data_IF_060177110823
#
_entry.id   IF_060177110823
#
_cell.length_a   1.000
_cell.length_b   1.000
_cell.length_c   1.000
_cell.angle_alpha   90.00
_cell.angle_beta   90.00
_cell.angle_gamma   90.00
#
_symmetry.space_group_name_H-M   'P 1'
#
loop_
_entity.id
_entity.type
_entity.pdbx_description
1 polymer ?
#
# COMPACT_ATOMS: atom_id res chain seq x y z
N UNK A 1 -6.69 -42.34 -4.65
CA UNK A 1 -6.56 -41.23 -5.28
C UNK A 1 -7.73 -40.67 -6.09
N UNK A 2 -8.66 -40.23 -5.89
CA UNK A 2 -9.72 -39.71 -6.34
C UNK A 2 -10.74 -39.05 -5.62
N UNK A 3 -10.44 -38.76 -3.89
CA UNK A 3 -11.67 -38.26 -3.15
C UNK A 3 -11.15 -36.97 -3.18
N UNK A 4 -10.45 -36.05 -3.15
CA UNK A 4 -9.98 -34.95 -2.73
C UNK A 4 -10.01 -33.37 -3.57
N UNK A 5 -10.76 -33.70 -4.94
CA UNK A 5 -11.24 -32.97 -5.55
C UNK A 5 -12.15 -32.04 -5.88
N UNK A 6 -13.00 -32.47 -5.19
CA UNK A 6 -14.55 -32.04 -4.87
C UNK A 6 -15.11 -31.05 -3.77
N UNK A 7 -14.57 -29.76 -3.32
CA UNK A 7 -14.64 -29.08 -2.00
C UNK A 7 -14.10 -27.57 -2.73
N UNK A 8 -13.92 -27.55 -3.94
CA UNK A 8 -13.79 -25.91 -4.40
C UNK A 8 -15.41 -25.11 -3.85
N UNK A 9 -14.87 -24.58 -3.32
CA UNK A 9 -16.36 -23.51 -3.21
C UNK A 9 -16.33 -22.56 -4.26
N UNK A 10 -17.34 -22.65 -4.63
CA UNK A 10 -17.54 -21.58 -6.06
C UNK A 10 -17.11 -20.51 -5.88
N UNK A 11 -16.15 -20.00 -6.53
CA UNK A 11 -15.31 -18.87 -6.47
C UNK A 11 -16.17 -17.73 -7.29
N UNK A 12 -16.34 -16.31 -5.68
CA UNK A 12 -17.03 -15.52 -6.54
C UNK A 12 -16.66 -14.86 -7.90
N UNK A 13 -17.35 -15.28 -9.23
CA UNK A 13 -16.99 -14.39 -10.67
C UNK A 13 -16.74 -13.34 -10.65
N UNK A 14 -17.07 -12.21 -9.50
CA UNK A 14 -16.22 -10.97 -9.31
C UNK A 14 -14.72 -10.88 -9.28
N UNK A 15 -14.12 -11.77 -9.15
CA UNK A 15 -12.59 -11.94 -8.33
C UNK A 15 -12.21 -12.56 -9.45
N UNK A 16 -12.80 -13.06 -10.25
CA UNK A 16 -12.21 -14.04 -11.81
C UNK A 16 -10.82 -13.77 -12.37
N UNK A 17 -11.21 -11.95 -12.95
CA UNK A 17 -10.75 -11.44 -14.06
C UNK A 17 -8.77 -11.34 -13.07
N UNK A 18 -8.68 -11.31 -11.95
CA UNK A 18 -7.48 -11.14 -10.72
C UNK A 18 -6.75 -12.63 -10.93
N UNK A 19 -7.63 -13.44 -11.08
CA UNK A 19 -6.33 -14.64 -11.13
C UNK A 19 -6.17 -15.52 -12.16
N UNK A 20 -7.13 -14.71 -13.47
CA UNK A 20 -7.01 -14.68 -14.85
C UNK A 20 -5.66 -14.57 -15.30
N UNK A 21 -5.52 -12.83 -14.62
CA UNK A 21 -4.53 -11.91 -14.94
C UNK A 21 -3.29 -13.22 -13.96
N UNK A 22 -3.20 -13.00 -13.03
CA UNK A 22 -2.24 -14.10 -12.11
C UNK A 22 -1.75 -15.14 -13.30
N UNK A 23 -2.38 -15.86 -13.54
CA UNK A 23 -2.70 -17.29 -14.43
C UNK A 23 -1.96 -17.25 -15.19
N UNK A 24 -1.83 -16.22 -16.32
CA UNK A 24 -1.23 -15.60 -17.38
C UNK A 24 0.10 -14.77 -17.08
N UNK A 25 0.72 -14.65 -15.90
CA UNK A 25 2.22 -14.35 -16.00
C UNK A 25 2.79 -14.94 -15.31
N UNK A 26 2.54 -16.22 -15.03
CA UNK A 26 3.07 -17.20 -15.07
C UNK A 26 4.65 -17.80 -15.28
N UNK A 27 5.86 -17.32 -14.43
CA UNK A 27 6.93 -17.19 -14.85
C UNK A 27 7.27 -18.32 -15.61
N UNK A 28 8.33 -18.37 -16.65
CA UNK A 28 8.47 -19.69 -17.25
C UNK A 28 9.90 -20.89 -16.59
N UNK A 29 9.85 -22.43 -17.04
CA UNK A 29 10.30 -22.86 -16.25
C UNK A 29 11.71 -22.38 -15.68
N UNK A 30 12.58 -22.31 -16.76
CA UNK A 30 14.33 -21.48 -16.77
C UNK A 30 14.29 -20.38 -16.07
N UNK A 31 14.03 -19.37 -16.50
CA UNK A 31 14.07 -18.18 -16.28
C UNK A 31 13.68 -18.07 -14.49
N UNK A 32 12.22 -18.02 -14.28
CA UNK A 32 11.70 -17.84 -12.86
C UNK A 32 12.41 -18.82 -11.89
N UNK A 33 13.20 -19.62 -12.44
CA UNK A 33 13.94 -20.14 -10.72
C UNK A 33 14.98 -19.52 -10.40
N UNK A 34 15.62 -18.75 -11.11
CA UNK A 34 16.90 -18.21 -10.96
C UNK A 34 16.54 -16.50 -10.50
N UNK A 35 15.90 -16.15 -10.71
CA UNK A 35 15.37 -14.69 -10.42
C UNK A 35 14.12 -14.61 -8.94
N UNK A 36 13.86 -16.03 -8.42
CA UNK A 36 12.95 -16.09 -7.06
C UNK A 36 11.43 -16.09 -7.74
N UNK A 37 11.36 -15.50 -9.33
CA UNK A 37 10.01 -15.18 -9.14
C UNK A 37 8.94 -16.13 -9.49
N UNK A 38 9.28 -17.62 -9.63
CA UNK A 38 8.23 -18.74 -9.56
C UNK A 38 7.74 -18.92 -8.73
N UNK A 39 8.55 -18.76 -7.30
CA UNK A 39 7.76 -19.28 -6.06
C UNK A 39 6.91 -18.42 -5.02
N UNK A 40 7.41 -16.83 -5.21
CA UNK A 40 6.83 -15.96 -5.26
C UNK A 40 5.73 -15.49 -5.96
N UNK A 41 5.24 -15.86 -7.25
CA UNK A 41 4.34 -16.22 -7.84
C UNK A 41 2.89 -17.47 -7.51
N UNK A 42 3.65 -18.22 -7.40
CA UNK A 42 2.89 -19.38 -6.17
C UNK A 42 2.34 -18.59 -5.20
N UNK A 43 3.21 -18.09 -4.30
CA UNK A 43 2.78 -17.92 -2.93
C UNK A 43 1.82 -16.52 -3.38
N UNK A 44 1.82 -15.44 -3.93
CA UNK A 44 0.90 -14.91 -4.29
C UNK A 44 -0.67 -15.50 -4.66
N UNK A 45 -0.23 -16.18 -4.89
CA UNK A 45 -1.67 -17.55 -6.01
C UNK A 45 -2.36 -17.99 -4.52
N UNK A 46 -1.50 -18.23 -3.41
CA UNK A 46 -2.05 -18.37 -1.71
C UNK A 46 -2.89 -17.32 -1.42
N UNK A 47 -2.13 -15.76 -1.62
CA UNK A 47 -2.85 -15.00 -1.01
C UNK A 47 -4.39 -14.72 -1.47
N UNK A 48 -4.23 -14.47 -3.28
CA UNK A 48 -5.32 -14.63 -3.98
C UNK A 48 -6.72 -15.50 -3.56
N UNK A 49 -6.20 -16.71 -3.07
CA UNK A 49 -7.56 -17.85 -2.89
C UNK A 49 -8.17 -17.52 -1.39
N UNK A 50 -7.15 -16.74 -0.30
CA UNK A 50 -6.96 -16.58 1.13
C UNK A 50 -8.25 -15.40 1.14
N UNK A 51 -7.92 -14.33 -0.23
CA UNK A 51 -8.31 -12.76 0.07
C UNK A 51 -9.81 -12.63 -1.24
N UNK A 52 -9.93 -13.71 -1.98
CA UNK A 52 -10.99 -13.45 -2.72
C UNK A 52 -11.90 -14.60 -2.32
N UNK A 53 -12.09 -15.91 -1.73
CA UNK A 53 -12.63 -16.72 -1.03
C UNK A 53 -13.19 -15.87 0.18
N UNK A 54 -14.78 -15.62 0.28
CA UNK A 54 -15.31 -14.86 0.88
C UNK A 54 -15.12 -15.58 2.41
N UNK A 55 -15.60 -16.86 3.15
CA UNK A 55 -14.87 -17.09 4.33
C UNK A 55 -13.55 -17.37 4.74
N UNK A 56 -12.85 -17.59 4.39
CA UNK A 56 -11.40 -17.27 4.64
C UNK A 56 -11.29 -16.05 4.87
N UNK A 57 -11.47 -15.07 3.97
CA UNK A 57 -11.66 -13.96 4.08
C UNK A 57 -11.85 -13.18 5.44
N UNK A 58 -13.59 -13.74 5.64
CA UNK A 58 -14.30 -12.81 6.56
C UNK A 58 -13.02 -13.90 8.21
N UNK A 59 -12.66 -14.95 8.37
CA UNK A 59 -11.83 -15.40 8.87
C UNK A 59 -10.75 -14.55 9.61
N UNK A 60 -9.67 -14.19 8.65
CA UNK A 60 -9.13 -13.40 8.50
C UNK A 60 -9.50 -11.78 9.27
N UNK A 61 -10.64 -11.23 8.62
CA UNK A 61 -10.95 -10.06 9.41
C UNK A 61 -11.47 -10.42 10.63
N UNK A 62 -11.97 -11.58 10.90
CA UNK A 62 -12.24 -11.95 12.44
C UNK A 62 -11.20 -11.85 13.05
N UNK A 63 -10.06 -12.45 12.73
CA UNK A 63 -8.95 -12.33 13.83
C UNK A 63 -8.66 -10.68 13.75
N UNK A 64 -8.29 -10.26 12.39
CA UNK A 64 -7.25 -9.27 12.84
C UNK A 64 -8.36 -8.30 13.97
N UNK A 65 -9.81 -8.17 13.73
CA UNK A 65 -10.39 -7.38 14.72
C UNK A 65 -10.17 -7.83 16.14
N UNK A 66 -10.55 -9.34 16.27
CA UNK A 66 -10.24 -9.51 17.46
C UNK A 66 -9.16 -9.20 18.24
N UNK A 67 -8.00 -9.74 17.43
CA UNK A 67 -6.77 -9.46 18.20
C UNK A 67 -6.84 -7.92 18.55
N UNK A 68 -6.96 -7.05 17.68
CA UNK A 68 -7.38 -5.39 17.54
C UNK A 68 -7.99 -5.65 19.31
N UNK A 69 -8.99 -5.77 19.43
CA UNK A 69 -10.04 -5.41 20.51
C UNK A 69 -9.26 -5.90 21.76
N UNK A 70 -8.63 -7.11 21.83
CA UNK A 70 -7.97 -7.71 22.95
C UNK A 70 -6.86 -7.00 23.16
N UNK A 71 -6.06 -6.57 22.23
CA UNK A 71 -4.89 -5.29 22.37
C UNK A 71 -5.28 -3.87 23.04
N UNK A 72 -6.37 -3.63 22.35
CA UNK A 72 -6.31 -2.54 23.39
C UNK A 72 -7.13 -2.26 24.66
N UNK A 73 -7.22 -3.70 25.22
CA UNK A 73 -6.77 -3.31 26.79
C UNK A 73 -5.70 -3.31 27.21
N UNK A 74 -4.69 -3.52 26.97
CA UNK A 74 -3.38 -3.88 27.13
C UNK A 74 -2.46 -2.39 26.58
N UNK A 75 -3.64 -1.56 25.69
CA UNK A 75 -2.48 -0.67 24.92
C UNK A 75 -1.50 0.49 25.84
N UNK A 76 -0.41 0.56 25.45
CA UNK A 76 0.20 1.87 26.06
C UNK A 76 0.43 3.16 25.22
N UNK A 77 0.50 4.09 25.13
CA UNK A 77 -0.24 5.55 24.60
C UNK A 77 1.59 5.35 23.57
N UNK A 78 0.80 5.62 22.57
CA UNK A 78 2.07 6.10 21.55
C UNK A 78 3.05 6.87 22.11
N UNK A 79 4.14 7.23 21.64
CA UNK A 79 5.78 7.62 21.90
C UNK A 79 5.25 9.45 21.08
N UNK A 80 5.85 9.92 21.75
CA UNK A 80 5.58 11.87 20.89
C UNK A 80 7.16 12.26 20.08
N UNK A 81 7.49 11.16 19.33
CA UNK A 81 8.77 10.80 18.32
C UNK A 81 8.04 10.43 17.37
N UNK A 82 9.69 10.78 16.19
CA UNK A 82 9.96 10.03 14.88
C UNK A 82 10.83 8.80 15.28
N UNK A 83 10.33 7.68 14.87
CA UNK A 83 11.34 6.35 15.06
C UNK A 83 12.00 6.12 13.89
N UNK A 84 13.02 5.30 13.91
CA UNK A 84 13.65 4.71 12.73
C UNK A 84 14.16 3.45 12.58
N UNK A 85 13.53 2.35 12.81
CA UNK A 85 13.94 1.11 12.81
C UNK A 85 14.13 -0.06 11.97
N UNK A 86 15.38 -0.46 12.50
CA UNK A 86 15.87 -1.14 10.93
C UNK A 86 14.92 -2.76 10.70
N UNK A 87 13.93 -2.69 10.70
CA UNK A 87 13.09 -3.65 10.57
C UNK A 87 11.80 -3.23 9.08
N UNK A 88 11.38 -4.46 8.79
CA UNK A 88 10.13 -5.27 7.48
C UNK A 88 9.10 -3.62 8.02
N UNK A 89 8.23 -3.29 6.96
CA UNK A 89 7.12 -2.78 7.46
C UNK A 89 6.28 -3.33 8.15
N UNK A 90 5.87 -4.49 7.94
CA UNK A 90 4.79 -5.51 8.33
C UNK A 90 5.06 -5.79 10.13
N UNK A 91 6.34 -6.27 10.14
CA UNK A 91 6.59 -6.53 11.22
C UNK A 91 6.53 -5.23 12.16
N UNK A 92 7.02 -3.89 11.93
CA UNK A 92 7.15 -3.07 12.43
C UNK A 92 5.61 -2.40 13.02
N UNK A 93 4.64 -2.44 11.80
CA UNK A 93 3.44 -2.39 11.91
C UNK A 93 2.57 -3.43 13.00
N UNK A 94 2.63 -4.47 12.91
CA UNK A 94 2.12 -5.71 14.02
C UNK A 94 2.54 -5.33 15.06
N UNK A 95 3.99 -4.93 15.40
CA UNK A 95 4.72 -4.49 16.83
C UNK A 95 3.58 -3.18 17.55
N UNK A 96 3.76 -2.12 16.83
CA UNK A 96 3.05 -1.02 17.26
C UNK A 96 1.15 -0.72 17.16
N UNK A 97 0.98 -1.60 16.75
CA UNK A 97 -0.91 -2.03 16.12
C UNK A 97 -1.27 -2.92 17.47
N UNK A 98 0.01 -3.75 17.56
CA UNK A 98 -0.36 -4.42 19.37
C UNK A 98 0.09 -3.76 20.14
N UNK A 99 1.20 -2.94 20.42
CA UNK A 99 1.73 -2.16 21.60
C UNK A 99 0.32 -0.80 21.60
N UNK A 100 0.04 -0.35 20.79
CA UNK A 100 -0.90 0.80 21.06
C UNK A 100 -1.97 0.74 20.78
N UNK A 101 -2.41 -0.66 20.50
CA UNK A 101 -4.05 -1.03 20.46
C UNK A 101 -4.75 -0.30 19.08
N UNK A 102 -3.66 0.20 17.98
CA UNK A 102 -4.35 1.14 17.13
C UNK A 102 -4.36 0.63 15.94
N UNK A 103 -5.04 0.86 14.62
CA UNK A 103 -4.70 0.95 13.37
C UNK A 103 -4.17 1.83 12.81
N UNK A 104 -2.20 1.28 12.20
CA UNK A 104 -2.24 2.12 11.83
C UNK A 104 -2.20 2.68 10.13
N UNK A 105 -1.97 3.91 9.81
CA UNK A 105 -1.55 4.06 7.89
C UNK A 105 -0.32 3.43 7.65
N UNK A 106 -0.10 2.76 6.88
CA UNK A 106 1.29 2.21 6.46
C UNK A 106 1.49 2.53 4.64
N UNK A 107 2.31 3.16 4.24
CA UNK A 107 2.61 3.60 2.91
C UNK A 107 3.14 2.60 2.19
N UNK A 108 2.20 2.45 1.08
CA UNK A 108 2.59 1.08 -0.19
C UNK A 108 2.84 2.33 -1.04
N UNK A 109 4.73 1.66 -0.98
CA UNK A 109 5.38 2.75 -2.26
C UNK A 109 5.46 2.33 -3.59
N UNK A 110 4.25 2.78 -3.73
CA UNK A 110 3.82 2.50 -5.33
C UNK A 110 3.95 2.57 -6.76
N UNK A 111 3.80 1.87 -7.47
CA UNK A 111 4.01 2.62 -8.82
C UNK A 111 2.73 3.39 -9.19
N UNK A 112 3.38 3.93 -10.25
CA UNK A 112 2.11 5.11 -10.22
C UNK A 112 1.38 4.68 -11.62
N UNK A 113 1.61 3.66 -12.24
CA UNK A 113 0.92 2.82 -13.48
C UNK A 113 0.26 1.71 -13.20
N UNK A 114 0.90 0.88 -12.46
CA UNK A 114 0.79 -0.39 -12.27
C UNK A 114 0.66 -0.73 -11.04
N UNK A 115 -0.76 -0.92 -10.43
CA UNK A 115 -1.14 -1.35 -9.00
C UNK A 115 -0.29 -2.28 -8.86
N UNK A 116 0.28 -2.58 -7.56
CA UNK A 116 0.78 -3.88 -7.07
C UNK A 116 1.98 -3.91 -7.79
N UNK A 117 2.38 -3.62 -8.63
CA UNK A 117 3.73 -3.32 -9.54
C UNK A 117 3.57 -5.25 -10.14
N UNK A 118 5.16 -5.55 -9.45
CA UNK A 118 5.17 -7.28 -10.18
C UNK A 118 5.15 -8.30 -9.31
N UNK A 119 3.81 -8.07 -8.54
CA UNK A 119 3.32 -8.81 -7.24
C UNK A 119 2.98 -10.18 -8.21
N UNK A 120 1.96 -9.73 -9.19
CA UNK A 120 1.36 -11.20 -10.15
C UNK A 120 2.45 -11.38 -10.69
N UNK A 121 3.16 -11.16 -11.33
CA UNK A 121 4.52 -11.89 -11.59
C UNK A 121 5.72 -12.49 -10.71
N UNK A 122 5.80 -11.83 -9.55
CA UNK A 122 7.07 -12.34 -8.56
C UNK A 122 7.95 -11.88 -8.13
N UNK A 123 7.44 -10.13 -8.13
CA UNK A 123 8.76 -8.74 -7.91
C UNK A 123 8.84 -9.03 -6.25
N UNK A 124 9.83 -8.52 -5.80
CA UNK A 124 10.30 -8.55 -4.32
C UNK A 124 10.48 -7.10 -3.65
N UNK A 125 10.02 -5.63 -4.49
CA UNK A 125 10.02 -4.24 -3.86
C UNK A 125 9.01 -3.86 -2.57
N UNK A 126 9.39 -3.15 -1.79
CA UNK A 126 7.83 -3.16 -0.60
C UNK A 126 6.11 -3.16 -0.94
N UNK A 127 5.84 -2.46 -2.07
CA UNK A 127 4.62 -2.73 -2.71
C UNK A 127 4.06 -4.63 -2.58
N UNK A 128 5.80 -4.76 -3.57
CA UNK A 128 4.77 -6.50 -3.91
C UNK A 128 4.78 -7.36 -2.34
N UNK A 129 6.02 -7.46 -1.65
CA UNK A 129 5.86 -8.14 -0.12
C UNK A 129 4.47 -7.21 0.34
N UNK A 130 3.89 -6.59 0.53
CA UNK A 130 2.58 -5.69 1.75
C UNK A 130 1.34 -6.73 0.16
N UNK A 131 1.81 -6.55 -1.12
CA UNK A 131 0.51 -7.45 -1.54
C UNK A 131 0.42 -9.19 -1.63
N UNK A 132 1.67 -9.36 -0.77
CA UNK A 132 2.06 -10.83 -0.78
C UNK A 132 1.70 -11.44 0.56
N UNK A 133 1.46 -10.61 1.33
CA UNK A 133 1.16 -10.52 2.76
C UNK A 133 -0.12 -9.99 3.31
N UNK A 134 -1.01 -9.06 2.22
CA UNK A 134 -2.17 -8.68 2.83
C UNK A 134 -3.38 -8.88 1.33
N UNK A 135 -4.45 -7.79 2.55
CA UNK A 135 -6.07 -7.61 1.16
C UNK A 135 -5.96 -6.81 0.23
N UNK A 136 -4.57 -6.45 0.11
CA UNK A 136 -4.17 -4.96 -0.86
C UNK A 136 -4.93 -5.31 -2.20
N UNK A 137 -4.18 -6.31 -2.73
CA UNK A 137 -4.76 -7.08 -4.14
C UNK A 137 -6.40 -6.79 -4.49
N UNK A 138 -6.83 -6.77 -3.39
CA UNK A 138 -8.71 -6.76 -3.52
C UNK A 138 -9.13 -5.18 -4.46
N UNK A 139 -8.33 -4.53 -4.01
CA UNK A 139 -8.34 -3.37 -4.56
C UNK A 139 -8.28 -3.27 -6.21
N UNK A 140 -8.08 -4.15 -6.87
CA UNK A 140 -7.75 -4.39 -8.04
C UNK A 140 -8.81 -4.11 -9.47
N UNK A 141 -9.91 -4.26 -8.49
CA UNK A 141 -11.43 -4.26 -9.05
C UNK A 141 -12.28 -2.32 -8.18
N UNK A 142 -11.20 -1.70 -8.02
CA UNK A 142 -11.93 -0.14 -7.06
C UNK A 142 -11.57 0.40 -8.03
N UNK A 143 -12.92 1.70 -8.35
CA UNK A 143 -12.67 2.95 -9.06
C UNK A 143 -11.17 3.09 -9.65
N UNK A 144 -11.11 3.66 -10.48
CA UNK A 144 -9.53 4.05 -10.90
C UNK A 144 -8.70 3.10 -11.41
N UNK A 145 -8.81 1.58 -11.35
CA UNK A 145 -8.14 1.15 -12.27
C UNK A 145 -8.82 -0.19 -12.93
N UNK A 146 -8.47 -0.03 -14.29
CA UNK A 146 -8.90 -0.83 -15.61
C UNK A 146 -8.04 -1.86 -15.49
N UNK A 147 -8.83 -3.09 -16.45
CA UNK A 147 -8.06 -4.35 -17.42
C UNK A 147 -7.66 -3.73 -18.69
N UNK A 148 -6.72 -3.59 -18.82
CA UNK A 148 -6.03 -3.67 -20.06
C UNK A 148 -5.42 -4.69 -21.09
N UNK A 149 -6.56 -5.25 -22.21
CA UNK A 149 -5.88 -6.79 -22.48
C UNK A 149 -5.19 -7.11 -23.69
N UNK A 150 -4.51 -5.72 -23.98
CA UNK A 150 -3.28 -6.39 -24.56
C UNK A 150 -2.32 -6.45 -23.78
N UNK A 151 -1.68 -5.45 -22.87
CA UNK A 151 -0.98 -5.77 -21.92
C UNK A 151 -1.05 -6.62 -21.12
N UNK A 152 -2.54 -7.25 -21.00
CA UNK A 152 -2.92 -8.26 -20.14
C UNK A 152 -2.95 -7.77 -18.37
N UNK A 153 -2.25 -6.61 -17.86
CA UNK A 153 -2.31 -6.24 -16.74
C UNK A 153 -3.38 -5.12 -16.15
N UNK A 154 -3.75 -5.05 -15.12
CA UNK A 154 -4.20 -4.07 -14.42
C UNK A 154 -3.04 -2.42 -14.54
N UNK A 155 -4.17 -1.71 -15.23
CA UNK A 155 -3.66 -0.24 -14.95
C UNK A 155 -4.10 1.13 -14.23
N UNK A 156 -3.71 1.94 -13.86
CA UNK A 156 -4.30 3.19 -12.92
C UNK A 156 -5.18 4.03 -14.02
N UNK A 157 -5.97 4.69 -13.86
CA UNK A 157 -6.65 5.52 -14.90
C UNK A 157 -5.85 6.77 -14.32
N UNK A 158 -5.80 7.71 -15.93
CA UNK A 158 -5.24 9.19 -15.56
C UNK A 158 -4.96 10.25 -13.84
N UNK A 159 -6.59 10.09 -14.11
CA UNK A 159 -7.01 10.86 -12.57
C UNK A 159 -6.15 9.67 -11.16
N UNK A 160 -6.40 8.70 -10.78
CA UNK A 160 -5.72 7.75 -10.50
C UNK A 160 -4.35 8.21 -10.33
N UNK A 161 -3.34 7.94 -11.40
CA UNK A 161 -2.02 8.30 -11.49
C UNK A 161 -1.69 9.24 -10.66
N UNK A 162 -2.46 10.75 -11.11
CA UNK A 162 -2.38 12.48 -10.85
C UNK A 162 -2.30 12.15 -8.87
N UNK A 163 -3.28 11.20 -8.29
CA UNK A 163 -3.72 10.99 -7.07
C UNK A 163 -2.23 10.49 -6.21
N UNK A 164 -2.19 9.60 -6.40
CA UNK A 164 -0.79 8.30 -6.47
C UNK A 164 0.45 9.38 -6.38
N UNK A 165 0.86 10.30 -7.60
CA UNK A 165 1.79 11.41 -7.70
C UNK A 165 1.55 12.55 -7.09
N UNK A 166 0.47 12.48 -6.38
CA UNK A 166 0.39 13.91 -5.40
C UNK A 166 0.10 15.24 -5.96
N UNK A 167 -0.67 14.99 -7.16
CA UNK A 167 -0.78 16.23 -8.32
C UNK A 167 -2.54 16.24 -8.09
N UNK A 168 -2.87 15.64 -7.58
CA UNK A 168 -4.59 15.93 -7.48
C UNK A 168 -4.43 16.68 -6.12
N UNK A 169 -5.18 18.26 -6.25
CA UNK A 169 -5.14 19.13 -5.94
C UNK A 169 -6.59 18.80 -4.50
N UNK A 170 -6.84 19.00 -3.31
CA UNK A 170 -7.49 19.27 -2.51
C UNK A 170 -8.39 20.16 -2.84
N UNK A 171 -9.89 19.20 -2.49
CA UNK A 171 -11.24 20.17 -3.55
C UNK A 171 -11.09 21.47 -1.91
N UNK A 172 -12.41 22.40 -2.43
CA UNK A 172 -12.69 23.58 -1.46
C UNK A 172 -13.09 22.65 0.04
N UNK A 173 -14.15 21.98 -0.35
CA UNK A 173 -13.88 21.58 1.53
C UNK A 173 -13.01 20.64 1.96
N UNK A 174 -12.23 20.22 1.49
CA UNK A 174 -10.74 19.70 1.91
C UNK A 174 -9.76 20.21 2.78
N UNK A 175 -9.91 21.75 1.32
CA UNK A 175 -8.93 23.14 2.02
C UNK A 175 -9.19 23.79 3.38
N UNK A 176 -10.32 23.80 2.95
CA UNK A 176 -11.41 24.40 4.70
C UNK A 176 -11.35 23.21 5.37
N UNK A 177 -11.29 21.97 5.74
CA UNK A 177 -11.26 20.97 6.65
C UNK A 177 -9.64 20.99 7.11
N UNK A 178 -8.31 20.96 6.19
CA UNK A 178 -7.24 21.26 6.09
C UNK A 178 -6.88 22.36 6.72
N UNK A 179 -7.04 23.41 6.78
CA UNK A 179 -7.05 24.89 7.10
C UNK A 179 -7.43 24.72 8.28
N UNK A 180 -8.70 24.49 8.88
CA UNK A 180 -9.43 23.99 10.61
C UNK A 180 -8.44 23.48 11.22
N UNK A 181 -8.08 22.20 10.53
CA UNK A 181 -7.21 21.25 11.08
C UNK A 181 -5.60 22.07 11.50
N UNK A 182 -5.02 22.73 10.47
CA UNK A 182 -3.66 23.18 10.44
C UNK A 182 -3.88 24.30 11.30
N UNK A 183 -4.67 25.08 11.54
CA UNK A 183 -5.22 26.25 12.12
C UNK A 183 -4.19 27.57 11.50
N UNK A 184 -4.24 27.44 10.09
CA UNK A 184 -3.45 27.91 9.16
C UNK A 184 -4.85 28.24 8.04
N UNK A 185 -4.62 29.66 6.97
CA UNK A 185 -5.20 29.42 5.50
C UNK A 185 -4.27 28.74 5.20
N UNK A 186 -4.87 27.56 3.98
CA UNK A 186 -4.13 26.94 3.14
C UNK A 186 -4.45 26.62 2.21
N UNK A 187 -3.98 27.56 1.11
CA UNK A 187 -5.01 28.23 0.08
C UNK A 187 -5.12 26.73 -1.08
N UNK A 188 -3.84 25.91 -0.90
CA UNK A 188 -3.42 25.34 -1.94
C UNK A 188 -2.67 24.13 -1.07
N UNK A 189 -3.56 22.87 -1.35
CA UNK A 189 -2.89 21.48 -0.76
C UNK A 189 -3.13 20.15 -1.68
N UNK A 190 -2.46 19.18 -1.75
CA UNK A 190 -2.36 18.27 -2.63
C UNK A 190 -2.48 16.99 -1.66
N UNK A 191 -3.36 15.70 -2.23
CA UNK A 191 -3.39 14.79 -1.58
C UNK A 191 -2.67 13.61 -2.35
N UNK A 192 -2.88 12.16 -1.55
CA UNK A 192 -2.51 10.71 -2.12
C UNK A 192 -3.63 10.36 -1.60
N UNK A 193 -3.73 8.93 -2.39
CA UNK A 193 -4.53 7.77 -1.72
C UNK A 193 -4.79 7.66 -0.79
N UNK A 194 -5.75 7.33 0.24
CA UNK A 194 -5.53 6.87 1.13
C UNK A 194 -7.28 5.51 1.71
N UNK A 195 -6.81 4.90 2.10
CA UNK A 195 -7.91 3.55 2.06
C UNK A 195 -8.75 4.28 2.92
N UNK A 196 -9.99 4.01 2.70
CA UNK A 196 -11.16 4.27 4.35
C UNK A 196 -11.56 3.41 5.07
N UNK A 197 -10.96 1.54 4.21
CA UNK A 197 -11.15 0.44 5.55
C UNK A 197 -9.85 0.06 5.06
N UNK A 198 -9.64 -0.65 6.79
CA UNK A 198 -8.51 -1.61 6.60
C UNK A 198 -8.44 -2.41 6.02
N UNK A 199 -7.73 -2.99 5.51
CA UNK A 199 -6.09 -4.06 4.86
C UNK A 199 -6.01 -4.99 5.96
N UNK A 200 -6.21 -6.05 5.66
CA UNK A 200 -5.62 -7.60 6.66
C UNK A 200 -4.28 -7.93 6.36
N UNK A 201 -3.50 -7.53 7.22
CA UNK A 201 -2.20 -8.58 6.73
C UNK A 201 -2.19 -9.72 7.33
N UNK A 202 -1.95 -11.00 7.04
CA UNK A 202 -1.90 -12.45 7.33
C UNK A 202 -0.80 -13.19 7.06
N UNK A 203 0.06 -12.63 6.89
CA UNK A 203 1.52 -13.34 6.05
C UNK A 203 2.61 -12.70 6.95
N UNK A 204 3.59 -13.85 7.02
CA UNK A 204 5.17 -12.87 7.61
C UNK A 204 5.61 -12.32 6.08
N UNK A 205 7.17 -12.02 6.29
CA UNK A 205 7.86 -11.44 5.44
C UNK A 205 8.41 -12.14 4.48
N UNK A 206 9.11 -11.34 3.78
CA UNK A 206 10.16 -12.42 3.31
C UNK A 206 11.24 -12.86 4.23
N UNK A 207 11.76 -13.53 3.84
CA UNK A 207 12.73 -14.03 4.60
C UNK A 207 14.05 -14.36 3.62
N UNK A 208 15.39 -13.45 3.86
CA UNK A 208 16.59 -13.55 3.51
C UNK A 208 17.51 -14.26 4.03
N UNK A 209 18.42 -15.36 4.05
CA UNK A 209 19.10 -16.15 4.31
C UNK A 209 20.36 -15.97 3.79
N UNK A 210 21.63 -16.05 4.58
CA UNK A 210 23.35 -16.05 3.74
C UNK A 210 22.90 -17.26 2.80
N UNK A 211 23.81 -16.74 1.59
CA UNK A 211 24.55 -17.76 1.04
C UNK A 211 25.57 -18.06 1.70
N UNK A 212 26.52 -19.04 0.65
CA UNK A 212 27.97 -19.45 1.45
C UNK A 212 28.69 -18.70 0.89
N UNK A 213 30.00 -18.41 1.80
CA UNK A 213 31.08 -17.38 1.60
C UNK A 213 31.67 -17.11 0.34
N UNK A 214 31.44 -16.63 -0.31
CA UNK A 214 32.49 -16.52 -1.90
C UNK A 214 33.52 -16.32 -1.06
N UNK A 215 34.54 -16.96 -1.13
CA UNK A 215 36.14 -16.86 -0.15
C UNK A 215 36.41 -15.57 -1.07
N UNK A 216 36.32 -15.62 -2.60
CA UNK A 216 36.64 -14.01 -3.09
C UNK A 216 36.26 -12.58 -3.16
N UNK A 217 35.13 -12.76 -2.45
CA UNK A 217 34.15 -11.47 -2.11
C UNK A 217 34.19 -11.55 -0.40
N UNK A 218 34.35 -10.31 0.29
CA UNK A 218 34.53 -10.39 1.45
C UNK A 218 32.76 -9.90 1.51
N UNK A 219 31.72 -10.00 0.81
CA UNK A 219 30.61 -9.77 0.71
C UNK A 219 29.56 -10.97 1.22
N UNK A 220 29.27 -10.61 2.38
CA UNK A 220 28.06 -11.66 2.68
C UNK A 220 26.16 -11.28 1.40
N UNK A 221 26.44 -12.56 0.87
CA UNK A 221 25.33 -12.69 -0.21
C UNK A 221 24.01 -12.68 0.65
N UNK A 222 22.57 -12.64 0.09
CA UNK A 222 21.47 -12.78 0.76
C UNK A 222 20.68 -13.66 -0.56
N UNK A 223 20.10 -14.52 0.08
CA UNK A 223 19.26 -15.07 -1.20
C UNK A 223 17.47 -15.11 -0.61
N UNK A 224 16.62 -15.15 -0.70
CA UNK A 224 15.38 -15.21 -0.40
C UNK A 224 14.76 -16.67 -0.26
N UNK A 225 14.57 -17.17 0.77
CA UNK A 225 14.41 -18.54 1.04
C UNK A 225 12.49 -18.82 0.92
N UNK A 226 12.87 -19.65 0.17
CA UNK A 226 11.37 -19.68 -0.67
C UNK A 226 10.28 -20.80 0.41
N UNK A 227 10.77 -21.19 1.45
CA UNK A 227 10.17 -22.10 2.33
C UNK A 227 9.49 -21.66 3.54
N UNK A 228 10.82 -20.52 4.01
CA UNK A 228 10.35 -19.76 4.92
C UNK A 228 9.42 -18.42 4.82
N UNK A 229 9.69 -17.67 3.96
CA UNK A 229 9.15 -16.50 3.18
C UNK A 229 7.03 -16.52 3.06
N UNK A 230 6.60 -15.68 3.44
CA UNK A 230 5.18 -15.77 3.48
C UNK A 230 4.83 -16.70 4.35
N UNK A 231 5.34 -17.05 5.07
CA UNK A 231 4.51 -17.29 6.12
C UNK A 231 3.20 -17.58 6.72
N UNK A 232 1.95 -18.09 6.96
CA UNK A 232 0.86 -17.65 7.21
C UNK A 232 0.91 -17.21 8.79
N UNK A 233 0.76 -15.93 9.29
CA UNK A 233 0.48 -15.97 10.38
C UNK A 233 -0.35 -16.26 11.16
N UNK A 234 0.21 -16.74 12.65
CA UNK A 234 -0.60 -16.86 13.94
C UNK A 234 -1.75 -16.39 14.13
N UNK A 235 -2.84 -17.01 14.09
CA UNK A 235 -4.60 -16.45 14.33
C UNK A 235 -3.83 -15.11 14.85
N UNK A 236 -3.55 -15.60 15.82
CA UNK A 236 -3.51 -14.40 17.42
C UNK A 236 -2.35 -12.83 16.61
N UNK A 237 -2.03 -13.04 15.97
CA UNK A 237 -0.68 -12.08 15.03
C UNK A 237 -1.51 -11.27 13.69
N UNK A 238 -2.88 -11.83 13.08
CA UNK A 238 -3.38 -11.22 11.97
C UNK A 238 -4.00 -10.01 12.35
N UNK A 239 -3.54 -8.79 12.01
CA UNK A 239 -3.32 -7.39 12.14
C UNK A 239 -4.39 -6.84 11.34
N UNK A 240 -5.13 -5.66 11.77
CA UNK A 240 -5.29 -4.77 10.33
C UNK A 240 -4.83 -3.60 10.11
N UNK A 241 -4.45 -2.84 9.13
CA UNK A 241 -3.62 -1.42 8.67
C UNK A 241 -4.78 -0.52 7.48
N UNK A 242 -4.11 0.66 7.89
CA UNK A 242 -4.65 1.29 6.82
C UNK A 242 -3.88 1.70 5.70
N UNK A 243 -3.89 1.48 4.38
CA UNK A 243 -2.98 1.57 3.44
C UNK A 243 -3.19 3.04 2.53
N UNK A 244 -1.87 3.67 2.91
CA UNK A 244 -1.73 4.93 2.00
C UNK A 244 -1.13 4.80 0.68
N UNK A 245 -1.40 4.83 -0.63
CA UNK A 245 -0.58 4.64 -1.29
C UNK A 245 0.17 6.04 -2.24
N UNK A 246 1.36 6.35 -2.26
CA UNK A 246 1.90 7.21 -2.96
C UNK A 246 3.30 6.74 -4.01
N UNK A 247 3.38 7.56 -5.04
CA UNK A 247 4.33 6.94 -5.89
C UNK A 247 5.23 7.86 -5.93
N UNK A 248 6.61 7.65 -5.52
CA UNK A 248 7.83 8.71 -5.86
C UNK A 248 8.28 8.63 -7.23
N UNK A 249 8.98 10.26 -7.36
CA UNK A 249 9.71 10.47 -8.72
C UNK A 249 10.15 9.09 -9.45
N UNK A 250 9.88 8.81 -10.55
CA UNK A 250 11.22 7.37 -11.22
C UNK A 250 12.23 7.81 -12.27
N UNK A 251 13.31 6.95 -10.95
CA UNK A 251 14.58 8.10 -11.81
C UNK A 251 15.55 6.77 -12.58
N UNK A 252 14.41 6.23 -12.49
CA UNK A 252 15.22 3.99 -13.43
C UNK A 252 15.64 5.03 -14.75
N UNK A 253 16.36 4.80 -15.24
CA UNK A 253 16.93 4.39 -16.52
C UNK A 253 16.87 5.72 -17.05
N UNK A 254 17.44 7.07 -16.28
CA UNK A 254 17.39 8.00 -16.29
C UNK A 254 19.14 8.59 -16.27
N UNK A 255 19.63 9.02 -17.05
CA UNK A 255 20.79 10.21 -17.04
C UNK A 255 20.29 11.49 -16.52
N UNK A 256 21.03 11.46 -15.00
CA UNK A 256 20.50 12.40 -13.96
C UNK A 256 22.03 13.55 -13.45
N UNK A 257 22.20 14.36 -13.67
CA UNK A 257 23.07 15.01 -13.14
C UNK A 257 22.82 16.12 -12.01
N UNK A 258 22.95 15.65 -11.08
CA UNK A 258 22.65 16.49 -9.41
C UNK A 258 23.38 17.21 -8.88
N UNK A 259 24.12 18.06 -9.96
CA UNK A 259 24.94 19.21 -9.56
C UNK A 259 24.04 20.23 -10.90
N UNK A 260 22.96 19.97 -11.49
CA UNK A 260 22.64 20.36 -12.12
C UNK A 260 21.28 20.92 -11.53
N UNK A 261 21.77 22.66 -10.99
CA UNK A 261 20.83 22.82 -10.16
C UNK A 261 19.31 23.31 -10.39
N UNK A 262 18.70 23.42 -11.70
CA UNK A 262 17.53 23.66 -12.22
C UNK A 262 17.20 22.42 -11.94
N UNK A 263 17.50 21.24 -12.34
CA UNK A 263 17.02 20.05 -12.35
C UNK A 263 16.59 19.43 -11.35
N UNK A 264 17.37 19.61 -9.91
CA UNK A 264 17.85 19.52 -8.64
C UNK A 264 16.67 20.45 -7.76
N UNK A 265 16.30 21.74 -8.09
CA UNK A 265 15.06 22.64 -8.06
C UNK A 265 13.94 21.81 -8.10
N UNK A 266 13.55 21.44 -9.43
CA UNK A 266 12.35 20.81 -9.86
C UNK A 266 12.20 19.43 -9.19
N UNK A 267 13.27 18.78 -9.18
CA UNK A 267 13.46 17.54 -8.77
C UNK A 267 12.80 17.61 -7.27
N UNK A 268 13.45 18.56 -6.13
CA UNK A 268 13.35 18.42 -4.55
C UNK A 268 12.00 19.22 -4.46
N UNK A 269 11.26 19.70 -5.42
CA UNK A 269 10.33 20.72 -5.13
C UNK A 269 8.98 19.45 -5.97
N UNK A 270 9.19 18.72 -6.35
CA UNK A 270 8.58 17.49 -6.68
C UNK A 270 8.46 16.89 -5.76
N UNK A 271 9.99 16.27 -4.93
CA UNK A 271 9.68 15.47 -3.51
C UNK A 271 8.76 15.93 -2.74
N UNK A 272 8.93 17.30 -2.20
CA UNK A 272 8.58 18.14 -1.28
C UNK A 272 7.17 17.99 -1.36
N UNK A 273 6.59 18.27 -2.24
CA UNK A 273 4.73 18.69 -2.85
C UNK A 273 4.45 16.96 -2.38
N UNK A 274 4.97 15.71 -2.87
CA UNK A 274 4.77 14.31 -2.41
C UNK A 274 4.20 14.11 -1.49
N UNK A 275 5.68 14.57 -0.57
CA UNK A 275 5.92 14.48 0.46
C UNK A 275 4.66 14.69 1.49
N UNK A 276 4.61 16.28 1.37
CA UNK A 276 3.62 17.22 1.60
C UNK A 276 1.97 16.53 1.64
N UNK A 277 2.09 16.05 0.56
CA UNK A 277 0.57 15.31 0.50
C UNK A 277 0.15 14.31 0.82
N UNK A 278 0.90 13.08 1.50
CA UNK A 278 0.81 12.37 2.02
C UNK A 278 0.16 13.06 3.66
N UNK A 279 1.56 13.82 4.43
CA UNK A 279 1.27 14.19 4.99
C UNK A 279 -0.29 14.97 5.26
N UNK A 280 -0.03 15.80 4.34
CA UNK A 280 -1.71 16.41 4.69
C UNK A 280 -2.90 15.09 4.38
N UNK A 281 -2.53 14.14 3.61
CA UNK A 281 -3.63 13.37 3.75
C UNK A 281 -3.91 12.54 5.02
N UNK A 282 -3.13 12.28 5.20
CA UNK A 282 -3.19 11.85 6.90
C UNK A 282 -3.38 12.86 8.00
N UNK A 283 -3.49 13.95 7.98
CA UNK A 283 -3.74 15.22 8.71
C UNK A 283 -5.67 15.64 8.32
N UNK A 284 -6.18 15.46 7.08
CA UNK A 284 -7.33 15.70 6.65
C UNK A 284 -7.96 14.69 7.00
N UNK A 285 -7.72 13.15 7.15
CA UNK A 285 -8.28 11.77 7.62
C UNK A 285 -8.27 11.49 9.19
N UNK A 286 -7.65 12.64 9.90
CA UNK A 286 -7.89 12.52 11.24
C UNK A 286 -6.54 11.69 11.93
N UNK A 287 -5.71 10.94 11.00
CA UNK A 287 -4.69 10.01 11.63
C UNK A 287 -3.50 11.09 11.95
N UNK A 288 -2.93 10.28 13.29
CA UNK A 288 -1.82 11.33 14.14
C UNK A 288 -0.71 9.82 14.61
N UNK A 289 -0.95 9.08 13.92
CA UNK A 289 -0.12 7.86 13.27
C UNK A 289 0.10 7.38 12.72
N UNK A 290 1.64 7.36 12.09
CA UNK A 290 1.53 6.47 10.08
C UNK A 290 3.39 5.66 10.19
N UNK A 291 2.86 4.92 9.60
CA UNK A 291 4.28 4.13 9.24
C UNK A 291 4.72 4.59 7.50
N UNK A 292 5.59 5.09 7.71
CA UNK A 292 6.34 5.37 6.61
C UNK A 292 7.24 4.31 5.94
N UNK A 293 8.44 4.77 5.24
CA UNK A 293 9.70 4.43 4.90
C UNK A 293 10.58 5.01 4.47
N UNK A 294 11.93 4.35 3.40
CA UNK A 294 13.08 5.08 2.58
C UNK A 294 12.00 4.91 0.70
N UNK A 295 10.79 5.98 0.87
CA UNK A 295 10.17 5.71 -0.09
C UNK A 295 10.89 6.20 -1.46
N UNK A 296 10.92 5.66 -2.15
CA UNK A 296 11.58 5.66 -3.82
C UNK A 296 12.76 5.49 -3.91
N UNK A 297 13.75 4.74 -2.32
CA UNK A 297 14.91 4.94 -2.17
C UNK A 297 15.56 3.90 -2.73
N UNK A 298 15.05 2.83 -3.53
CA UNK A 298 14.91 1.05 -3.99
C UNK A 298 15.07 1.87 -5.68
N UNK A 299 14.49 0.85 -6.10
CA UNK A 299 14.00 0.30 -7.76
C UNK A 299 13.71 1.49 -8.21
N UNK A 300 13.50 3.47 -7.58
CA UNK A 300 13.01 4.01 -8.51
C UNK A 300 14.30 5.41 -8.34
N UNK A 301 15.21 5.44 -7.27
CA UNK A 301 16.75 5.60 -8.04
C UNK A 301 16.44 6.93 -7.06
N UNK A 302 15.77 7.16 -6.43
CA UNK A 302 15.78 8.48 -5.44
C UNK A 302 16.70 8.70 -4.32
N UNK A 303 17.54 9.53 -4.19
CA UNK A 303 18.85 9.54 -2.97
C UNK A 303 18.19 9.57 -1.60
N UNK A 304 18.61 8.68 -1.20
CA UNK A 304 18.00 8.37 0.23
C UNK A 304 18.53 9.91 1.18
N UNK A 305 19.56 10.27 1.13
CA UNK A 305 19.95 11.76 1.69
C UNK A 305 19.06 12.82 1.42
N UNK A 306 18.41 13.23 0.08
CA UNK A 306 17.43 14.24 -0.32
C UNK A 306 16.18 13.46 -0.18
N UNK A 307 15.72 12.73 0.43
CA UNK A 307 14.01 11.83 0.62
C UNK A 307 14.14 12.13 1.91
N UNK A 308 14.90 11.56 2.85
CA UNK A 308 14.91 11.51 4.15
C UNK A 308 15.01 13.16 4.87
N UNK A 309 15.67 14.25 4.17
CA UNK A 309 15.65 15.87 4.61
C UNK A 309 14.45 16.31 4.48
N UNK A 310 13.67 15.85 3.33
CA UNK A 310 12.51 16.53 3.07
C UNK A 310 11.51 15.90 3.95
N UNK A 311 11.71 14.76 3.84
CA UNK A 311 10.60 14.31 5.32
C UNK A 311 10.92 15.08 6.70
N UNK A 312 12.07 14.90 6.95
CA UNK A 312 12.64 15.68 8.14
C UNK A 312 11.78 17.36 8.13
N UNK A 313 12.29 18.11 6.82
CA UNK A 313 11.81 19.29 6.67
C UNK A 313 10.11 19.30 6.80
N UNK A 314 9.20 18.82 6.40
CA UNK A 314 8.07 18.33 5.87
C UNK A 314 7.06 18.20 7.12
N UNK A 315 7.79 16.66 8.08
CA UNK A 315 7.51 16.67 9.20
C UNK A 315 7.10 17.94 10.39
N UNK A 316 8.26 18.30 10.65
CA UNK A 316 8.63 19.68 11.66
C UNK A 316 7.89 20.58 11.19
N UNK A 317 7.33 21.23 9.96
CA UNK A 317 6.15 22.25 9.57
C UNK A 317 4.82 21.65 10.21
N UNK A 318 4.56 20.21 10.30
CA UNK A 318 3.23 19.69 10.75
C UNK A 318 3.45 18.92 12.34
N UNK A 319 4.42 19.05 13.03
CA UNK A 319 4.77 18.49 14.20
C UNK A 319 3.72 17.66 15.18
N UNK A 320 3.06 19.19 15.27
CA UNK A 320 1.96 19.43 16.33
C UNK A 320 0.91 18.38 15.78
N UNK A 321 0.59 17.92 14.48
CA UNK A 321 -0.70 17.15 13.73
C UNK A 321 -0.20 15.65 14.10
N UNK A 322 0.80 15.34 14.34
CA UNK A 322 1.47 13.58 14.86
C UNK A 322 2.03 13.41 16.01
N UNK A 323 1.53 12.15 16.31
CA UNK A 323 1.73 11.64 17.63
C UNK A 323 2.77 10.26 17.54
N UNK A 324 2.88 9.75 16.68
CA UNK A 324 3.85 8.51 16.22
C UNK A 324 4.11 8.29 14.75
N UNK A 325 5.37 9.15 14.22
CA UNK A 325 5.73 8.11 12.75
C UNK A 325 6.75 7.68 13.02
N UNK A 326 6.65 5.95 12.51
CA UNK A 326 7.85 5.08 11.97
C UNK A 326 8.40 4.86 10.59
N UNK A 327 9.64 5.03 11.09
CA UNK A 327 10.41 4.39 9.41
C UNK A 327 10.75 2.99 9.61
N UNK A 328 10.45 2.31 9.40
CA UNK A 328 10.95 0.74 9.17
C UNK A 328 11.82 0.77 7.83
N UNK A 329 12.70 0.97 7.82
CA UNK A 329 14.13 0.27 6.81
C UNK A 329 14.38 -0.69 6.94
N UNK A 330 14.69 -1.86 5.56
CA UNK A 330 15.88 -2.30 5.82
C UNK A 330 16.89 -2.18 4.61
N UNK A 331 17.85 -2.29 4.72
CA UNK A 331 19.02 -1.57 3.98
C UNK A 331 18.75 -3.15 3.03
N UNK A 332 19.24 -2.48 1.31
CA UNK A 332 19.08 -3.18 0.33
C UNK A 332 20.80 -3.91 0.22
N UNK A 333 20.79 -4.62 -0.53
CA UNK A 333 21.88 -5.04 -1.04
C UNK A 333 23.19 -4.07 -1.24
N UNK A 334 21.86 -2.87 -2.69
CA UNK A 334 23.27 -1.58 -2.71
C UNK A 334 22.98 -0.24 -2.05
N UNK A 335 21.98 -0.29 -1.49
CA UNK A 335 21.70 1.16 -0.72
C UNK A 335 21.65 1.10 0.51
N UNK A 336 22.51 1.76 1.47
CA UNK A 336 22.40 1.61 3.18
C UNK A 336 21.51 3.07 3.24
N UNK A 337 20.18 2.26 3.07
CA UNK A 337 19.28 3.54 3.51
C UNK A 337 18.44 3.63 5.06
N UNK A 338 18.95 2.70 5.71
CA UNK A 338 18.63 3.03 7.15
C UNK A 338 19.64 3.59 8.08
N UNK A 339 21.00 4.07 7.80
CA UNK A 339 21.36 5.11 8.56
C UNK A 339 21.52 6.20 8.32
N UNK A 340 21.18 6.60 7.02
CA UNK A 340 20.67 8.00 6.32
C UNK A 340 19.07 8.58 7.00
N UNK A 341 18.33 7.26 6.91
CA UNK A 341 17.41 7.94 7.72
C UNK A 341 17.33 8.23 9.31
N UNK A 342 17.42 7.21 9.94
CA UNK A 342 17.70 7.53 10.80
C UNK A 342 18.89 8.51 11.79
N UNK A 343 19.69 9.13 10.62
CA UNK A 343 20.05 10.56 10.95
C UNK A 343 19.42 11.65 11.18
N UNK A 344 18.48 11.30 9.89
CA UNK A 344 17.77 13.05 9.58
C UNK A 344 16.74 12.56 10.85
N UNK A 345 16.17 11.70 10.86
CA UNK A 345 14.73 11.35 11.42
C UNK A 345 14.25 10.82 12.44
N UNK A 346 15.23 10.37 13.22
CA UNK A 346 15.38 9.21 14.62
C UNK A 346 14.89 10.69 15.93
N UNK A 347 14.22 10.43 16.58
CA UNK A 347 14.28 11.35 17.31
C UNK A 347 13.61 12.50 17.63
N UNK A 348 13.12 12.31 16.08
CA UNK A 348 12.53 14.21 16.23
C UNK A 348 11.07 13.99 16.75
N UNK A 349 10.88 15.40 17.32
CA UNK A 349 9.88 16.01 18.57
C UNK A 349 8.55 15.81 17.55
N UNK A 350 7.54 15.12 18.27
CA UNK A 350 6.23 15.48 17.42
C UNK A 350 5.25 15.83 18.56
N UNK A 351 3.87 16.14 18.25
CA UNK A 351 2.78 16.43 19.17
C UNK A 351 2.62 15.38 20.43
N UNK A 352 1.48 16.09 21.37
CA UNK A 352 0.87 15.75 22.37
C UNK A 352 -0.62 15.23 21.72
N UNK A 353 -1.14 14.53 21.01
CA UNK A 353 -2.33 14.36 20.92
C UNK A 353 -3.27 12.88 21.73
N UNK A 354 -2.22 12.50 22.58
CA UNK A 354 -3.04 11.45 23.10
C UNK A 354 -4.21 11.88 24.42
N UNK A 355 -5.57 11.30 23.43
CA UNK A 355 -6.52 11.65 24.59
C UNK A 355 -7.85 12.68 23.15
N UNK A 356 -7.29 12.74 22.27
CA UNK A 356 -7.72 13.62 20.89
C UNK A 356 -8.50 12.42 20.08
N UNK A 357 -8.37 11.50 20.26
CA UNK A 357 -8.66 10.12 19.34
C UNK A 357 -10.02 9.39 20.18
N UNK A 358 -11.05 10.14 20.11
CA UNK A 358 -11.93 9.41 20.47
C UNK A 358 -12.74 8.38 19.26
N UNK A 359 -12.06 7.55 18.95
CA UNK A 359 -12.27 6.33 17.92
C UNK A 359 -14.08 5.22 18.36
N UNK A 360 -14.71 5.86 17.97
CA UNK A 360 -16.07 5.35 17.90
C UNK A 360 -15.95 3.92 17.49
N UNK A 361 -15.70 3.11 18.38
CA UNK A 361 -15.51 1.88 17.75
C UNK A 361 -16.99 1.02 17.20
N UNK A 362 -17.81 1.71 17.55
CA UNK A 362 -19.29 1.57 17.23
C UNK A 362 -19.25 1.51 15.82
N UNK A 363 -18.27 1.93 14.58
CA UNK A 363 -18.08 1.71 13.51
C UNK A 363 -17.44 -0.03 13.09
N UNK A 364 -17.11 -0.50 13.75
CA UNK A 364 -16.07 -1.71 13.43
C UNK A 364 -16.97 -3.05 13.20
N UNK A 365 -18.50 -2.46 13.33
CA UNK A 365 -19.34 -3.95 12.63
C UNK A 365 -20.46 -3.00 11.40
N UNK A 366 -20.18 -3.82 10.12
CA UNK A 366 -21.07 -3.77 9.32
C UNK A 366 -20.16 -2.69 7.99
N UNK A 367 -20.66 -3.25 6.63
CA UNK A 367 -19.94 -4.04 5.54
C UNK A 367 -18.93 -2.93 4.19
N UNK A 368 -18.11 -3.31 4.37
CA UNK A 368 -16.81 -1.91 2.99
C UNK A 368 -17.92 -1.63 1.75
N UNK A 369 -18.26 -0.69 1.11
CA UNK A 369 -19.28 -0.53 0.20
C UNK A 369 -18.35 -0.39 -0.88
N UNK A 370 -17.29 -0.61 -0.69
CA UNK A 370 -16.49 -0.49 -1.74
C UNK A 370 -14.65 -1.48 -1.73
N UNK A 371 -15.17 -2.53 -0.98
CA UNK A 371 -15.79 -4.04 -1.63
C UNK A 371 -16.43 -3.52 -2.64
N UNK A 372 -16.48 -4.29 -3.75
CA UNK A 372 -16.89 -4.41 -5.20
C UNK A 372 -18.07 -4.66 -5.25
N UNK A 373 -18.91 -4.85 -3.96
CA UNK A 373 -20.12 -5.40 -3.17
C UNK A 373 -21.06 -4.14 -2.72
N UNK A 374 -20.68 -3.10 -2.80
CA UNK A 374 -21.61 -1.70 -2.95
C UNK A 374 -22.93 -2.70 -3.83
N UNK A 375 -24.22 -3.09 -3.06
CA UNK A 375 -25.31 -3.21 -4.62
C UNK A 375 -25.48 -2.35 -5.86
N UNK A 376 -25.41 -2.30 -6.72
CA UNK A 376 -25.13 -1.97 -7.86
C UNK A 376 -26.91 -1.70 -7.71
N UNK A 377 -27.23 -0.28 -7.39
CA UNK A 377 -28.79 0.27 -8.18
C UNK A 377 -29.00 -0.32 -9.10
N UNK A 378 -30.39 -0.92 -8.99
CA UNK A 378 -30.95 -1.94 -9.88
C UNK A 378 -30.67 -1.39 -11.80
N UNK A 379 -30.30 -2.36 -12.54
CA UNK A 379 -30.03 -2.47 -14.14
C UNK A 379 -31.27 -1.86 -14.45
N UNK A 380 -31.14 -0.79 -15.66
CA UNK A 380 -32.50 -0.24 -16.31
C UNK A 380 -33.57 -1.60 -16.66
N UNK A 381 -34.75 -0.89 -16.20
CA UNK A 381 -35.67 -1.95 -16.72
C UNK A 381 -35.72 -1.36 -18.63
N UNK A 382 -35.54 -2.34 -18.92
CA UNK A 382 -35.94 -2.68 -20.39
C UNK A 382 -37.63 -3.46 -20.77
N UNK A 383 -38.27 -2.38 -20.98
CA UNK A 383 -39.54 -2.75 -21.36
C UNK A 383 -40.31 -2.27 -22.45
N UNK A 384 -40.10 -2.92 -23.68
CA UNK A 384 -40.34 -2.57 -24.64
C UNK A 384 -41.80 -2.48 -25.15
N UNK A 385 -42.49 -1.51 -24.91
CA UNK A 385 -43.68 -0.97 -25.41
C UNK A 385 -43.72 0.77 -25.90
N UNK A 386 -43.73 -0.04 -27.54
CA UNK A 386 -44.84 0.81 -27.97
C UNK A 386 -44.25 0.66 -29.58
N UNK A 387 -44.49 -0.03 -30.66
CA UNK A 387 -44.63 0.42 -32.17
C UNK A 387 -44.95 1.62 -32.19
N UNK A 388 -44.99 2.53 -32.93
CA UNK A 388 -45.78 2.97 -33.75
C UNK A 388 -45.58 2.41 -35.32
N UNK A 389 -46.97 2.10 -35.97
CA UNK A 389 -46.75 1.65 -37.36
C UNK A 389 -46.73 3.03 -38.70
N UNK A 390 -45.65 2.85 -39.63
CA UNK A 390 -45.72 3.68 -40.44
C UNK A 390 -46.33 5.01 -40.78
N UNK A 391 -44.82 5.47 -41.64
CA UNK A 391 -45.27 5.97 -42.64
C UNK A 391 -43.47 6.38 -43.66
N UNK A 392 -43.57 5.31 -44.58
CA UNK A 392 -42.60 6.05 -46.02
C UNK A 392 -42.11 7.23 -45.87
N UNK A 393 -40.92 7.42 -46.50
CA UNK A 393 -40.36 7.87 -47.52
C UNK A 393 -38.47 7.84 -47.62
N UNK A 394 -38.31 7.25 -48.55
CA UNK A 394 -38.46 7.83 -50.27
C UNK A 394 -36.49 7.92 -50.51
N UNK A 395 -36.18 7.67 -51.64
CA UNK A 395 -35.04 7.85 -52.06
C UNK A 395 -34.62 9.25 -52.06
N UNK A 396 -32.85 9.52 -51.36
CA UNK A 396 -32.26 9.78 -52.56
C UNK A 396 -31.00 10.57 -51.48
#
# INVERSE_FOLDING_TARGET
>A
MRALRELRHARPHHFSKIHDVHLSHKPGFLLGTFSGDRWRHKSMGVTLDHITDPEMFHELQSHAFNNLKSWQKEKVAPPQKVEVVHQDFGDTALEVTKKHGKVYPVLNMANSLFPGCAALEGGSAQEENMWHRSSCARSLLSKGIYYDPARKCFLYDENSRKLLSGQEKMSSEELESLSRRLGIKTPEAYKVFMGEQPEICFRGPEILVPTDFDEFTSKKQFTADSTLSYALLPKDQIFPFYEIRAAAPELVGKEIDFENKDFLAKYTNELRQRIGAQLDTLILKGKTDAILGAWGCGSFKNKPDIVARLYRDEIEKRAKHFQHIVFPIIDTQHEANYPVFKKYLDGLKLGNLAGKSSFNIKALTYPNPYSIYAPRDKKPETTPKDEPKNSTCGLL
#
